data_IF_069326608884
#
_entry.id   IF_069326608884
#
_cell.length_a   1.000
_cell.length_b   1.000
_cell.length_c   1.000
_cell.angle_alpha   90.00
_cell.angle_beta   90.00
_cell.angle_gamma   90.00
#
_symmetry.space_group_name_H-M   'P 1'
#
loop_
_entity.id
_entity.type
_entity.pdbx_description
1 polymer ?
#
# COMPACT_ATOMS: atom_id res chain seq x y z
N UNK A 1 -10.30 8.78 4.72
CA UNK A 1 -9.43 7.88 4.05
C UNK A 1 -8.01 7.48 4.21
N UNK A 2 -7.47 8.84 3.89
CA UNK A 2 -5.70 8.73 3.71
C UNK A 2 -5.46 8.95 5.50
N UNK A 3 -6.22 10.11 5.50
CA UNK A 3 -5.88 10.31 7.51
C UNK A 3 -5.54 8.93 8.04
N UNK A 4 -6.06 8.50 8.07
CA UNK A 4 -6.24 6.82 8.32
C UNK A 4 -5.20 5.84 8.54
N UNK A 5 -4.77 6.10 7.23
CA UNK A 5 -3.47 5.24 6.74
C UNK A 5 -2.53 5.84 7.20
N UNK A 6 -2.20 7.38 6.84
CA UNK A 6 -0.78 7.88 7.55
C UNK A 6 -0.71 7.56 9.39
N UNK A 7 -1.87 7.55 9.87
CA UNK A 7 -2.13 7.22 11.67
C UNK A 7 -1.93 5.42 11.71
N UNK A 8 -2.46 4.85 11.02
CA UNK A 8 -2.34 3.55 11.24
C UNK A 8 -0.69 3.07 10.46
N UNK A 9 -0.54 3.33 9.80
CA UNK A 9 1.12 2.81 9.42
C UNK A 9 2.18 3.09 10.38
N UNK A 10 2.57 4.34 10.75
CA UNK A 10 3.16 4.12 12.44
C UNK A 10 2.84 3.77 13.83
N UNK A 11 1.21 3.85 13.72
CA UNK A 11 0.83 3.13 14.81
C UNK A 11 1.58 1.64 14.69
N UNK A 12 1.01 0.66 13.66
CA UNK A 12 1.07 -0.40 13.51
C UNK A 12 2.69 -0.88 13.55
N UNK A 13 3.25 0.09 12.82
CA UNK A 13 5.14 -0.34 12.72
C UNK A 13 5.62 -0.10 14.45
N UNK A 14 4.89 0.81 15.07
CA UNK A 14 5.41 0.87 16.54
C UNK A 14 4.99 -0.09 17.69
N UNK A 15 3.82 -0.87 17.17
CA UNK A 15 3.26 -1.98 17.60
C UNK A 15 4.42 -3.07 17.87
N UNK A 16 5.00 -3.05 16.38
CA UNK A 16 5.58 -4.12 15.89
C UNK A 16 6.93 -4.62 16.38
N UNK A 17 7.58 -3.14 16.26
CA UNK A 17 8.58 -2.78 16.86
C UNK A 17 8.73 -2.99 18.73
N UNK A 18 7.99 -2.38 19.12
CA UNK A 18 7.95 -2.63 20.41
C UNK A 18 7.23 -4.08 21.45
N UNK A 19 6.87 -4.75 20.07
CA UNK A 19 6.83 -6.04 19.95
C UNK A 19 8.04 -7.12 20.18
N UNK A 20 8.75 -6.79 18.94
CA UNK A 20 10.17 -6.94 18.93
C UNK A 20 11.40 -6.60 20.25
N UNK A 21 10.96 -5.41 20.91
CA UNK A 21 11.94 -5.06 21.55
C UNK A 21 11.31 -5.67 23.29
N UNK A 22 9.78 -6.39 23.45
CA UNK A 22 9.50 -6.90 24.15
C UNK A 22 10.12 -8.50 24.49
N UNK A 23 10.00 -8.91 23.21
CA UNK A 23 10.36 -10.41 23.24
C UNK A 23 12.00 -10.32 22.56
N UNK A 24 13.17 -9.59 22.72
CA UNK A 24 14.19 -9.05 22.79
C UNK A 24 14.43 -9.44 24.14
N UNK A 25 14.75 -10.88 24.59
CA UNK A 25 15.52 -10.27 26.05
C UNK A 25 17.23 -9.88 26.03
N UNK A 26 17.55 -9.86 27.01
CA UNK A 26 18.72 -8.55 26.97
C UNK A 26 20.48 -9.64 26.62
N UNK A 27 20.35 -10.63 25.93
CA UNK A 27 21.29 -11.16 25.21
C UNK A 27 20.87 -11.36 23.79
N UNK A 28 19.86 -11.00 23.20
CA UNK A 28 19.08 -10.95 21.43
C UNK A 28 20.50 -10.18 21.12
N UNK A 29 21.39 -10.50 19.87
CA UNK A 29 21.69 -9.69 19.02
C UNK A 29 21.18 -8.91 18.28
N UNK A 30 21.54 -7.70 18.09
CA UNK A 30 20.44 -6.51 17.70
C UNK A 30 20.02 -6.95 16.15
N UNK A 31 21.11 -7.62 15.01
CA UNK A 31 20.97 -7.70 14.16
C UNK A 31 19.53 -8.55 13.91
N UNK A 32 19.53 -9.57 14.87
CA UNK A 32 18.25 -10.15 14.79
C UNK A 32 16.78 -9.42 14.72
N UNK A 33 16.52 -8.13 15.58
CA UNK A 33 15.72 -7.26 16.03
C UNK A 33 15.36 -6.75 14.22
N UNK A 34 16.73 -6.68 13.52
CA UNK A 34 16.53 -5.69 12.46
C UNK A 34 16.05 -6.96 11.31
N UNK A 35 16.61 -7.97 10.95
CA UNK A 35 15.80 -8.75 10.41
C UNK A 35 14.70 -8.91 10.33
N UNK A 36 14.10 -9.55 11.26
CA UNK A 36 13.04 -9.46 11.18
C UNK A 36 12.46 -8.18 11.18
N UNK A 37 12.86 -7.46 11.77
CA UNK A 37 11.62 -6.15 11.80
C UNK A 37 12.08 -5.54 10.25
N UNK A 38 13.36 -5.58 9.16
CA UNK A 38 13.25 -5.57 7.88
C UNK A 38 11.79 -6.87 7.00
N UNK A 39 11.62 -7.92 7.25
CA UNK A 39 10.59 -9.03 7.07
C UNK A 39 9.37 -8.49 7.53
N UNK A 40 9.50 -7.79 8.41
CA UNK A 40 7.58 -7.24 8.76
C UNK A 40 7.73 -5.80 7.88
N UNK A 41 8.71 -5.06 7.99
CA UNK A 41 8.70 -3.99 6.48
C UNK A 41 8.21 -4.29 5.05
N UNK A 42 8.51 -5.39 5.06
CA UNK A 42 7.97 -6.18 3.70
C UNK A 42 6.33 -6.07 3.39
N UNK A 43 6.23 -6.84 4.52
CA UNK A 43 4.13 -7.00 4.64
C UNK A 43 3.54 -5.30 5.03
N UNK A 44 4.66 -4.77 6.34
CA UNK A 44 3.73 -3.56 6.02
C UNK A 44 4.00 -2.51 4.41
N UNK A 45 4.43 -2.97 3.62
CA UNK A 45 5.01 -2.63 2.48
C UNK A 45 3.20 -2.24 1.56
N UNK A 46 2.68 -3.59 1.62
CA UNK A 46 1.50 -4.08 1.22
C UNK A 46 0.37 -3.15 1.56
N UNK A 47 0.81 -2.77 2.99
CA UNK A 47 -0.63 -1.58 3.17
C UNK A 47 0.05 -0.48 2.79
N UNK A 48 0.63 0.20 2.25
CA UNK A 48 0.95 1.40 1.84
C UNK A 48 0.70 1.22 0.25
N UNK A 49 0.84 -0.07 -0.55
CA UNK A 49 1.09 -0.32 -2.20
C UNK A 49 0.19 -0.38 -2.42
N UNK A 50 -1.41 -1.35 -2.04
CA UNK A 50 -2.76 -1.10 -2.31
C UNK A 50 -3.29 0.13 -2.23
N UNK A 51 -3.62 1.13 -1.20
CA UNK A 51 -3.70 2.27 -1.41
C UNK A 51 -3.58 3.67 -2.60
N UNK A 52 -2.08 2.90 -2.95
CA UNK A 52 -1.43 3.81 -4.04
C UNK A 52 -2.05 2.95 -5.49
N UNK A 53 -2.16 1.66 -5.58
CA UNK A 53 -2.55 1.22 -6.62
C UNK A 53 -3.45 2.00 -7.06
N UNK A 54 -4.69 1.46 -6.70
CA UNK A 54 -5.91 1.84 -6.39
C UNK A 54 -6.10 3.57 -6.90
N UNK A 55 -5.35 4.27 -6.16
CA UNK A 55 -5.15 5.41 -6.71
C UNK A 55 -4.56 6.02 -8.57
N UNK A 56 -3.87 5.22 -8.34
CA UNK A 56 -2.81 4.84 -10.01
C UNK A 56 -3.96 4.22 -10.57
N UNK A 57 -4.83 3.02 -10.65
CA UNK A 57 -5.64 2.75 -11.34
C UNK A 57 -6.86 3.53 -11.56
N UNK A 58 -7.44 4.05 -10.73
CA UNK A 58 -8.49 4.59 -11.36
C UNK A 58 -8.89 6.32 -12.31
N UNK A 59 -7.82 7.04 -12.42
CA UNK A 59 -7.69 8.10 -13.23
C UNK A 59 -7.51 7.89 -14.41
N UNK A 60 -6.54 5.85 -14.61
CA UNK A 60 -6.24 5.78 -16.20
C UNK A 60 -7.54 4.97 -16.57
N UNK A 61 -8.19 4.44 -15.53
CA UNK A 61 -9.83 3.66 -15.61
C UNK A 61 -10.66 4.48 -16.33
N UNK A 62 -11.06 5.67 -15.94
CA UNK A 62 -12.04 6.41 -16.45
C UNK A 62 -11.91 6.91 -17.75
N UNK A 63 -10.58 7.20 -17.76
CA UNK A 63 -9.95 7.87 -19.33
C UNK A 63 -10.42 7.00 -20.45
N UNK A 64 -10.28 5.53 -20.03
CA UNK A 64 -9.86 4.52 -21.16
C UNK A 64 -11.44 3.69 -21.43
N UNK A 65 -12.46 4.24 -21.01
CA UNK A 65 -14.05 4.15 -20.74
C UNK A 65 -14.49 4.81 -21.17
N UNK A 66 -14.02 6.00 -21.28
CA UNK A 66 -14.92 7.32 -22.38
C UNK A 66 -14.31 7.40 -23.31
N UNK A 67 -12.96 7.09 -23.49
CA UNK A 67 -12.73 7.02 -24.88
C UNK A 67 -12.94 5.97 -25.76
N UNK A 68 -13.36 5.04 -25.01
CA UNK A 68 -14.18 3.64 -25.97
C UNK A 68 -15.77 4.21 -26.59
N UNK A 69 -16.33 4.78 -25.04
CA UNK A 69 -17.52 5.17 -25.39
C UNK A 69 -17.49 5.97 -26.62
N UNK A 70 -16.68 7.23 -26.72
CA UNK A 70 -16.32 8.17 -27.55
C UNK A 70 -16.28 7.67 -29.23
N UNK A 71 -15.34 6.55 -28.89
CA UNK A 71 -15.29 6.06 -30.23
C UNK A 71 -15.89 4.96 -30.41
N UNK A 72 -17.02 4.33 -29.84
CA UNK A 72 -18.15 3.62 -30.37
C UNK A 72 -19.22 4.56 -31.09
N UNK A 73 -19.97 5.62 -30.35
CA UNK A 73 -20.29 6.94 -30.33
C UNK A 73 -19.56 7.57 -31.65
N UNK A 74 -18.51 7.83 -32.20
CA UNK A 74 -18.00 8.38 -33.58
C UNK A 74 -18.63 7.62 -34.54
N UNK A 75 -18.10 6.03 -34.19
CA UNK A 75 -18.30 4.94 -35.58
C UNK A 75 -19.68 4.77 -35.88
N UNK A 76 -20.71 4.90 -35.34
CA UNK A 76 -22.27 4.60 -35.22
C UNK A 76 -22.62 6.34 -36.08
N UNK A 77 -21.94 7.44 -36.27
CA UNK A 77 -22.53 8.47 -36.93
C UNK A 77 -21.92 8.60 -38.30
N UNK A 78 -21.07 7.65 -39.15
CA UNK A 78 -20.62 8.05 -40.28
C UNK A 78 -21.18 6.55 -41.00
N UNK A 79 -22.08 5.89 -40.36
CA UNK A 79 -22.95 4.75 -41.29
C UNK A 79 -24.86 5.46 -41.17
#
# INVERSE_FOLDING_TARGET
>A
MWVFYMISLPLTVGMVLFTLRYYAAPRVPRYVLFTVGYTWLSSLSIIVLVPADIWTVLPNHSNSISLRILKYRRRTSHD
#
